data_IF_505172680010
#
_entry.id   IF_505172680010
#
_cell.length_a   1.000
_cell.length_b   1.000
_cell.length_c   1.000
_cell.angle_alpha   90.00
_cell.angle_beta   90.00
_cell.angle_gamma   90.00
#
_symmetry.space_group_name_H-M   'P 1'
#
loop_
_entity.id
_entity.type
_entity.pdbx_description
1 polymer ?
#
# COMPACT_ATOMS: atom_id res chain seq x y z
N UNK A 1 -7.78 -19.93 -6.78
CA UNK A 1 -6.86 -18.74 -5.50
C UNK A 1 -7.45 -18.14 -4.64
N UNK A 2 -7.18 -18.09 -3.61
CA UNK A 2 -7.52 -18.22 -2.59
C UNK A 2 -8.08 -16.94 -1.81
N UNK A 3 -8.82 -16.85 -1.08
CA UNK A 3 -9.55 -15.75 -0.74
C UNK A 3 -8.80 -14.73 0.74
N UNK A 4 -8.66 -13.37 0.66
CA UNK A 4 -8.20 -12.68 1.81
C UNK A 4 -8.51 -13.45 3.53
N UNK A 5 -8.06 -13.60 4.33
CA UNK A 5 -8.36 -13.85 5.42
C UNK A 5 -8.08 -12.73 6.83
N UNK A 6 -8.42 -12.80 7.72
CA UNK A 6 -8.39 -11.63 8.73
C UNK A 6 -8.50 -10.46 8.29
N UNK A 7 -9.45 -10.34 7.41
CA UNK A 7 -9.98 -8.85 6.67
C UNK A 7 -10.52 -7.67 7.51
N UNK A 8 -10.05 -6.55 7.90
CA UNK A 8 -10.38 -5.42 8.50
C UNK A 8 -10.60 -3.72 7.85
N UNK A 9 -11.32 -3.54 7.73
CA UNK A 9 -11.60 -2.76 6.60
C UNK A 9 -12.36 -1.43 7.47
N UNK A 10 -11.08 -0.33 7.31
CA UNK A 10 -11.28 1.10 7.55
C UNK A 10 -11.92 2.20 6.45
N UNK A 11 -12.53 3.23 6.60
CA UNK A 11 -13.06 4.25 5.72
C UNK A 11 -13.14 5.47 5.96
N UNK A 12 -12.72 6.08 5.53
CA UNK A 12 -12.92 7.58 5.08
C UNK A 12 -12.51 8.53 6.49
N UNK A 13 -10.52 8.04 6.16
CA UNK A 13 -9.77 8.82 7.41
C UNK A 13 -9.03 9.95 6.56
N UNK A 14 -8.71 10.35 8.05
CA UNK A 14 -7.73 12.00 7.52
C UNK A 14 -7.34 12.09 6.21
N UNK A 15 -6.42 11.55 6.22
CA UNK A 15 -5.34 11.90 4.98
C UNK A 15 -5.55 11.21 3.86
N UNK A 16 -6.08 10.27 4.09
CA UNK A 16 -6.62 9.28 2.90
C UNK A 16 -8.43 9.02 3.01
N UNK A 17 -8.74 9.80 2.12
CA UNK A 17 -10.25 9.80 1.70
C UNK A 17 -10.92 8.63 1.48
N UNK A 18 -10.22 7.73 1.43
CA UNK A 18 -10.55 5.95 1.12
C UNK A 18 -10.88 5.11 1.61
N UNK A 19 -10.30 4.36 1.71
CA UNK A 19 -10.28 2.99 2.78
C UNK A 19 -9.14 2.39 3.01
N UNK A 20 -8.65 1.45 4.54
CA UNK A 20 -7.55 0.84 4.65
C UNK A 20 -8.19 -0.33 5.24
N UNK A 21 -7.00 -1.09 4.73
CA UNK A 21 -7.60 -2.66 4.73
C UNK A 21 -6.06 -3.62 5.24
N UNK A 22 -6.79 -4.65 6.11
CA UNK A 22 -5.57 -5.39 6.54
C UNK A 22 -6.14 -6.87 6.24
N UNK A 23 -5.27 -7.68 5.96
CA UNK A 23 -5.53 -9.05 5.23
C UNK A 23 -4.76 -9.67 5.57
N UNK A 24 -4.91 -11.01 4.95
CA UNK A 24 -3.93 -12.38 4.40
C UNK A 24 -4.17 -12.56 3.71
N UNK A 25 -3.14 -13.50 2.66
CA UNK A 25 -3.56 -13.68 1.44
C UNK A 25 -2.61 -14.69 1.04
N UNK A 26 -2.50 -15.44 -0.10
CA UNK A 26 -1.52 -16.04 -0.78
C UNK A 26 -0.18 -15.55 -1.34
N UNK A 27 0.94 -15.59 -1.50
CA UNK A 27 1.84 -14.90 -2.29
C UNK A 27 1.46 -15.09 -3.48
N UNK A 28 0.48 -16.27 -4.39
CA UNK A 28 -0.08 -16.06 -5.56
C UNK A 28 -0.68 -14.62 -6.10
N UNK A 29 -1.90 -14.78 -5.22
CA UNK A 29 -3.18 -13.74 -4.73
C UNK A 29 -2.33 -11.87 -5.17
N UNK A 30 -1.64 -12.31 -3.62
CA UNK A 30 -0.64 -10.34 -3.71
C UNK A 30 0.20 -9.92 -4.77
N UNK A 31 1.22 -11.13 -5.78
CA UNK A 31 1.66 -11.01 -6.99
C UNK A 31 0.92 -10.52 -7.77
N UNK A 32 -0.26 -11.78 -7.96
CA UNK A 32 -1.76 -11.19 -9.02
C UNK A 32 -1.65 -9.15 -8.80
N UNK A 33 -2.53 -9.24 -7.71
CA UNK A 33 -2.82 -7.92 -7.49
C UNK A 33 -1.89 -6.34 -7.53
N UNK A 34 -0.68 -6.94 -7.32
CA UNK A 34 0.23 -6.07 -7.15
C UNK A 34 0.69 -5.62 -9.02
N UNK A 35 0.10 -6.73 -9.95
CA UNK A 35 0.84 -6.94 -11.50
C UNK A 35 -0.22 -5.50 -11.67
N UNK A 36 -1.67 -6.57 -11.46
CA UNK A 36 -2.82 -5.99 -11.78
C UNK A 36 -3.11 -4.60 -11.71
N UNK A 37 -2.73 -4.16 -10.27
CA UNK A 37 -2.88 -2.65 -10.47
C UNK A 37 -1.39 -1.70 -10.70
N UNK A 38 -0.69 -2.58 -10.91
CA UNK A 38 0.71 -1.87 -11.17
C UNK A 38 0.99 -1.23 -10.37
N UNK A 39 1.35 -1.65 -9.13
CA UNK A 39 2.14 -1.12 -8.11
C UNK A 39 3.98 -1.40 -8.22
N UNK A 40 4.26 -0.65 -7.86
CA UNK A 40 5.81 -0.92 -8.15
C UNK A 40 6.55 -0.06 -6.57
N UNK A 41 7.18 -1.27 -6.11
CA UNK A 41 8.03 -0.92 -4.60
C UNK A 41 8.67 0.46 -4.56
N UNK A 42 8.52 1.07 -3.63
CA UNK A 42 9.01 2.06 -3.01
C UNK A 42 10.06 1.99 -1.91
N UNK A 43 11.31 1.86 -2.41
CA UNK A 43 12.38 1.77 -1.14
C UNK A 43 12.26 2.84 -0.12
N UNK A 44 13.02 2.76 0.85
CA UNK A 44 12.76 3.55 2.26
C UNK A 44 13.52 4.35 2.16
N UNK A 45 15.14 4.41 1.28
CA UNK A 45 15.90 5.13 1.19
C UNK A 45 16.07 5.66 -0.51
N UNK A 46 15.60 6.46 -0.84
CA UNK A 46 15.73 7.40 -2.13
C UNK A 46 16.91 6.82 -2.80
N UNK A 47 16.00 5.96 -4.48
CA UNK A 47 17.31 6.01 -5.17
C UNK A 47 18.10 7.39 -5.79
N UNK A 48 19.64 7.05 -5.92
CA UNK A 48 20.70 8.49 -6.45
C UNK A 48 19.84 8.69 -8.19
N UNK A 49 19.50 7.93 -9.06
CA UNK A 49 19.25 7.88 -10.03
C UNK A 49 17.70 8.94 -9.94
N UNK A 50 16.95 8.86 -9.23
CA UNK A 50 16.09 10.39 -9.29
C UNK A 50 14.41 9.23 -9.82
N UNK A 51 14.19 8.01 -10.03
CA UNK A 51 13.34 8.00 -10.67
C UNK A 51 11.90 7.45 -9.96
N UNK A 52 12.24 7.89 -8.50
CA UNK A 52 11.60 8.06 -7.56
C UNK A 52 10.80 9.82 -7.66
N UNK A 53 9.44 10.13 -7.61
CA UNK A 53 9.22 11.53 -6.95
C UNK A 53 8.98 11.87 -5.88
N UNK A 54 8.94 13.21 -4.98
CA UNK A 54 8.47 13.16 -3.82
C UNK A 54 7.74 12.50 -2.95
N UNK A 55 6.07 12.36 -3.91
CA UNK A 55 5.20 12.10 -3.72
C UNK A 55 4.81 10.86 -3.51
N UNK A 56 5.76 9.94 -4.09
CA UNK A 56 5.97 8.48 -3.86
C UNK A 56 6.54 8.15 -2.32
N UNK A 57 7.86 9.08 -2.21
CA UNK A 57 8.15 9.20 -0.67
C UNK A 57 7.44 9.16 0.59
N UNK A 58 6.60 10.44 0.30
CA UNK A 58 5.96 10.65 1.36
C UNK A 58 4.48 10.10 1.06
N UNK A 59 4.02 9.22 0.31
CA UNK A 59 3.02 8.51 0.53
C UNK A 59 3.50 7.07 1.49
N UNK A 60 4.83 6.51 1.19
CA UNK A 60 5.46 5.62 1.97
C UNK A 60 5.45 5.80 3.54
N UNK A 61 6.14 7.20 3.66
CA UNK A 61 5.86 7.61 4.61
C UNK A 61 5.02 7.95 5.66
N UNK A 62 4.16 8.32 5.03
CA UNK A 62 2.58 8.98 5.55
C UNK A 62 1.86 7.59 6.03
N UNK A 63 2.24 6.35 4.98
CA UNK A 63 0.86 5.48 5.15
C UNK A 63 1.37 4.56 6.27
N UNK A 64 3.07 4.87 6.54
CA UNK A 64 3.79 4.02 7.82
C UNK A 64 3.26 4.24 9.23
N UNK A 65 2.83 5.36 9.39
CA UNK A 65 2.34 5.98 10.18
C UNK A 65 1.24 4.82 11.19
N UNK A 66 1.62 4.48 12.46
CA UNK A 66 0.89 3.46 12.96
C UNK A 66 -0.68 4.06 13.58
N UNK A 67 -1.60 3.28 13.79
CA UNK A 67 -2.93 3.63 14.59
C UNK A 67 -3.42 2.57 14.55
N UNK A 68 -4.01 2.77 16.03
CA UNK A 68 -5.03 1.59 16.10
C UNK A 68 -4.85 0.03 15.22
N UNK A 69 -5.16 -0.57 14.27
CA UNK A 69 -5.18 -1.60 14.02
C UNK A 69 -4.30 -1.81 13.21
N UNK A 70 -3.90 -0.38 12.56
CA UNK A 70 -3.35 0.05 11.12
C UNK A 70 -1.22 0.07 11.14
N UNK A 71 -1.23 -0.98 11.64
CA UNK A 71 0.49 -0.94 12.28
C UNK A 71 1.73 -1.79 10.85
N UNK A 72 1.56 -0.93 9.67
CA UNK A 72 2.53 -1.81 8.90
C UNK A 72 4.18 -2.02 8.80
N UNK A 73 3.98 -0.59 9.95
CA UNK A 73 5.72 -0.56 9.90
C UNK A 73 6.09 -1.25 11.27
N UNK A 74 4.97 -2.30 11.83
CA UNK A 74 5.26 -3.59 12.80
C UNK A 74 5.73 -4.45 12.19
N UNK A 75 5.54 -4.69 10.99
CA UNK A 75 5.64 -6.08 10.46
C UNK A 75 7.51 -6.13 9.84
N UNK A 76 7.78 -7.37 10.20
CA UNK A 76 9.23 -7.48 10.15
C UNK A 76 9.52 -7.50 8.30
N UNK A 77 10.51 -6.90 7.85
CA UNK A 77 10.65 -6.94 6.16
C UNK A 77 9.79 -6.53 5.41
N UNK A 78 8.85 -5.96 5.99
CA UNK A 78 7.63 -5.17 5.12
C UNK A 78 8.32 -4.32 3.73
N UNK A 79 7.74 -4.61 2.56
CA UNK A 79 7.86 -3.51 1.29
C UNK A 79 6.66 -3.11 1.10
N UNK A 80 6.86 -1.45 0.52
CA UNK A 80 5.33 -0.78 0.21
C UNK A 80 5.77 -0.78 -1.25
N UNK A 81 4.51 -0.92 -2.00
CA UNK A 81 4.15 -1.05 -3.23
C UNK A 81 3.07 0.26 -3.30
N UNK A 82 2.72 0.72 -4.41
CA UNK A 82 2.60 1.83 -4.57
C UNK A 82 2.00 2.45 -5.97
N UNK A 83 0.84 3.13 -6.18
CA UNK A 83 1.03 3.57 -7.49
C UNK A 83 0.16 4.95 -7.51
N UNK A 84 0.16 5.76 -8.08
CA UNK A 84 -0.88 7.13 -8.12
C UNK A 84 -1.28 7.03 -9.31
N UNK A 85 -2.90 7.00 -9.66
CA UNK A 85 -3.39 6.96 -10.75
C UNK A 85 -3.90 8.60 -11.19
N UNK A 86 -3.67 8.96 -12.09
CA UNK A 86 -3.98 10.64 -12.44
C UNK A 86 -4.86 10.29 -13.43
N UNK A 87 -5.97 11.37 -13.51
CA UNK A 87 -7.07 11.16 -15.34
C UNK A 87 -7.11 12.99 -15.16
N UNK A 88 -7.66 13.14 -16.58
CA UNK A 88 -8.14 14.36 -16.54
C UNK A 88 -9.36 14.13 -16.43
N UNK A 89 -10.25 13.88 -16.39
CA UNK A 89 -11.34 13.74 -16.11
C UNK A 89 -11.81 13.45 -14.24
N UNK A 90 -10.68 12.97 -13.70
CA UNK A 90 -11.42 12.89 -11.94
C UNK A 90 -9.54 13.32 -11.31
N UNK A 91 -10.38 13.80 -10.53
CA UNK A 91 -9.08 13.69 -9.58
C UNK A 91 -8.29 12.54 -9.69
N UNK A 92 -7.27 13.08 -9.21
CA UNK A 92 -6.30 11.39 -9.17
C UNK A 92 -6.20 10.61 -7.65
N UNK A 93 -6.25 9.39 -7.62
CA UNK A 93 -6.05 8.49 -6.52
C UNK A 93 -5.10 7.57 -6.43
N UNK A 94 -4.33 7.24 -5.22
CA UNK A 94 -3.63 5.99 -5.26
C UNK A 94 -3.96 5.23 -4.08
N UNK A 95 -3.27 4.34 -4.45
CA UNK A 95 -3.12 3.09 -3.94
C UNK A 95 -1.40 2.24 -3.22
N UNK A 96 -1.88 1.65 -2.25
CA UNK A 96 -0.76 1.52 -1.50
C UNK A 96 -0.68 0.13 -0.40
N UNK A 97 0.48 -0.88 -1.10
CA UNK A 97 0.16 -2.07 -0.36
C UNK A 97 1.24 -2.11 0.26
N UNK A 98 1.35 -2.57 1.86
CA UNK A 98 2.47 -2.73 2.83
C UNK A 98 2.39 -4.38 2.90
N UNK A 99 3.57 -5.23 2.46
CA UNK A 99 2.94 -6.83 2.13
C UNK A 99 4.97 -7.30 2.94
N UNK A 100 4.41 -7.73 4.07
CA UNK A 100 5.51 -9.23 5.06
C UNK A 100 5.14 -10.30 3.88
N UNK A 101 6.81 -10.33 3.47
CA UNK A 101 6.92 -11.79 2.44
C UNK A 101 6.77 -13.25 3.05
N UNK A 102 7.09 -13.24 4.45
CA UNK A 102 7.15 -14.06 5.12
C UNK A 102 5.31 -14.74 5.66
N UNK A 103 4.92 -13.66 6.05
CA UNK A 103 3.49 -13.81 6.76
C UNK A 103 2.33 -13.59 5.68
N UNK A 104 2.75 -13.17 4.63
CA UNK A 104 1.47 -12.85 3.71
C UNK A 104 0.34 -12.07 4.37
N UNK A 105 0.93 -10.90 4.98
CA UNK A 105 0.58 -9.78 5.75
C UNK A 105 0.07 -8.95 5.12
N UNK A 106 -1.12 -8.33 4.94
CA UNK A 106 -1.25 -6.78 4.55
C UNK A 106 -1.87 -5.83 4.55
N UNK A 107 -1.10 -4.63 4.38
CA UNK A 107 -1.97 -3.12 4.72
C UNK A 107 -1.67 -2.96 3.48
N UNK A 108 -3.10 -2.39 2.77
CA UNK A 108 -3.53 -1.75 1.74
C UNK A 108 -4.32 -0.72 2.13
N UNK A 109 -4.05 0.35 1.35
CA UNK A 109 -5.41 1.68 1.32
C UNK A 109 -5.33 2.01 -0.23
N UNK A 110 -6.32 2.81 -0.01
CA UNK A 110 -6.79 3.71 -1.52
C UNK A 110 -7.55 5.06 -1.03
N UNK A 111 -6.88 5.80 -1.78
CA UNK A 111 -7.55 7.10 -1.62
C UNK A 111 -7.25 8.34 -2.20
N UNK A 112 -7.47 9.54 -2.26
CA UNK A 112 -7.95 10.14 -3.49
C UNK A 112 -7.67 11.71 -2.82
#
# INVERSE_FOLDING_TARGET
MSVPTDLRVRRGQRFLHGAQVHFSASPAFISAMISSKKLREIPAALPDDGELDLSDVSARRQSAEERDWWRPASMPGAKFYYHHHQSQAIQGWAEGWWVNGATNEVYAFIGG
#
